data_IF_912462285467
#
_entry.id   IF_912462285467
#
_cell.length_a   1.000
_cell.length_b   1.000
_cell.length_c   1.000
_cell.angle_alpha   90.00
_cell.angle_beta   90.00
_cell.angle_gamma   90.00
#
_symmetry.space_group_name_H-M   'P 1'
#
loop_
_entity.id
_entity.type
_entity.pdbx_description
1 polymer ?
#
# COMPACT_ATOMS: atom_id res chain seq x y z
N UNK A 1 -8.97 13.74 -3.62
CA UNK A 1 -9.69 12.71 -2.96
C UNK A 1 -9.75 11.53 -3.18
N UNK A 2 -9.08 10.46 -3.23
CA UNK A 2 -9.10 9.19 -3.45
C UNK A 2 -10.26 8.51 -2.49
N UNK A 3 -11.76 9.32 -2.77
CA UNK A 3 -13.15 8.91 -2.25
C UNK A 3 -13.66 7.31 -2.33
N UNK A 4 -13.49 6.44 -3.39
CA UNK A 4 -13.25 5.30 -3.99
C UNK A 4 -12.40 4.47 -3.90
N UNK A 5 -11.06 4.82 -3.27
CA UNK A 5 -9.79 3.80 -3.46
C UNK A 5 -9.78 2.72 -1.79
N UNK A 6 -10.43 1.82 -2.08
CA UNK A 6 -10.55 1.39 -0.71
C UNK A 6 -8.97 0.30 -0.49
N UNK A 7 -7.84 0.34 -1.42
CA UNK A 7 -7.58 -0.67 -1.56
C UNK A 7 -5.84 -0.22 -1.57
N UNK A 8 -4.94 -0.49 -0.94
CA UNK A 8 -3.66 0.10 -0.56
C UNK A 8 -2.58 -1.49 -1.36
N UNK A 9 -2.16 -1.39 -2.38
CA UNK A 9 -1.52 -2.43 -3.11
C UNK A 9 0.33 -2.12 -3.20
N UNK A 10 0.94 -2.33 -1.91
CA UNK A 10 2.51 -1.90 -2.14
C UNK A 10 3.30 -3.21 -2.89
N UNK A 11 4.19 -2.99 -3.39
CA UNK A 11 5.54 -3.83 -4.30
C UNK A 11 6.97 -3.05 -3.54
N UNK A 12 7.62 -4.00 -2.71
CA UNK A 12 8.45 -4.11 -1.87
C UNK A 12 9.49 -4.47 -3.16
N UNK A 13 11.01 -3.91 -2.27
CA UNK A 13 12.02 -4.18 -3.57
C UNK A 13 12.38 -5.58 -3.49
N UNK A 14 12.20 -6.47 -2.57
CA UNK A 14 12.98 -7.59 -3.01
C UNK A 14 11.51 -8.63 -3.96
N UNK A 15 10.60 -8.09 -4.04
CA UNK A 15 9.67 -8.48 -5.02
C UNK A 15 8.32 -9.42 -4.34
N UNK A 16 8.38 -9.14 -2.78
CA UNK A 16 7.12 -9.17 -2.13
C UNK A 16 6.04 -8.28 -2.71
N UNK A 17 4.91 -8.93 -2.48
CA UNK A 17 3.44 -7.74 -2.88
C UNK A 17 2.57 -7.88 -1.75
N UNK A 18 1.84 -6.90 -1.30
CA UNK A 18 0.77 -7.29 -0.11
C UNK A 18 0.06 -6.06 -0.29
N UNK A 19 -1.68 -6.67 -0.32
CA UNK A 19 -2.70 -6.37 -0.32
C UNK A 19 -3.30 -5.62 1.38
N UNK A 20 -3.70 -4.43 1.43
CA UNK A 20 -4.29 -3.95 2.26
C UNK A 20 -5.70 -3.57 2.21
N UNK A 21 -6.28 -3.43 2.74
CA UNK A 21 -7.76 -2.47 3.05
C UNK A 21 -6.90 -0.90 3.81
N UNK A 22 -7.66 -0.26 3.11
CA UNK A 22 -7.18 1.29 3.59
C UNK A 22 -8.60 1.41 4.40
N UNK A 23 -7.66 2.31 5.54
CA UNK A 23 -8.51 3.18 6.21
C UNK A 23 -8.66 4.29 6.58
N UNK A 24 -9.72 5.17 7.11
CA UNK A 24 -10.03 6.39 7.25
C UNK A 24 -8.76 7.26 7.65
N UNK A 25 -7.54 6.93 8.38
CA UNK A 25 -6.25 7.42 8.16
C UNK A 25 -5.09 6.73 7.73
N UNK A 26 -5.47 6.63 6.64
CA UNK A 26 -4.26 5.99 5.36
C UNK A 26 -4.13 7.27 4.38
N UNK A 27 -4.92 7.44 4.20
CA UNK A 27 -5.31 8.91 3.23
C UNK A 27 -5.29 10.61 4.22
N UNK A 28 -4.48 10.29 4.86
CA UNK A 28 -4.37 11.90 5.79
C UNK A 28 -4.25 13.08 4.86
N UNK A 29 -2.95 12.41 3.73
CA UNK A 29 -2.91 12.97 2.50
C UNK A 29 -2.74 12.64 1.43
N UNK A 30 -2.74 13.60 0.38
CA UNK A 30 -3.01 12.42 -0.74
C UNK A 30 -1.31 13.01 -1.73
N UNK A 31 -0.53 13.03 -0.59
CA UNK A 31 1.08 13.34 -0.82
C UNK A 31 1.71 11.61 -1.08
N UNK A 32 1.93 10.94 -2.00
CA UNK A 32 1.92 9.24 -2.01
C UNK A 32 3.40 9.38 -1.25
N UNK A 33 4.63 10.54 -1.54
CA UNK A 33 5.83 10.02 -0.80
C UNK A 33 5.32 9.90 1.39
N UNK A 34 4.48 10.58 2.04
CA UNK A 34 3.95 10.11 3.26
C UNK A 34 3.46 9.14 3.13
N UNK A 35 2.40 8.73 2.21
CA UNK A 35 1.46 7.29 2.91
C UNK A 35 2.74 6.47 2.29
N UNK A 36 3.88 6.30 1.37
CA UNK A 36 4.78 5.62 1.20
C UNK A 36 5.67 5.29 2.39
N UNK A 37 6.11 6.57 2.93
CA UNK A 37 6.90 6.32 4.54
C UNK A 37 5.72 5.62 5.67
N UNK A 38 4.99 6.15 5.67
CA UNK A 38 4.15 5.70 6.98
C UNK A 38 3.33 4.42 6.52
N UNK A 39 3.57 3.66 5.80
CA UNK A 39 3.09 2.09 5.50
C UNK A 39 4.50 1.37 5.35
N UNK A 40 5.55 2.07 5.04
CA UNK A 40 6.59 1.40 5.29
C UNK A 40 6.91 1.17 6.90
N UNK A 41 6.77 2.24 7.65
CA UNK A 41 6.89 2.16 8.85
C UNK A 41 6.01 0.95 10.19
N UNK A 42 4.50 1.22 9.21
CA UNK A 42 3.32 0.08 9.50
C UNK A 42 4.04 -1.68 9.25
N UNK A 43 4.37 -1.44 7.56
CA UNK A 43 5.32 -3.16 7.84
C UNK A 43 5.87 -3.35 8.35
N UNK A 44 7.08 -2.74 8.76
CA UNK A 44 8.38 -2.89 9.45
C UNK A 44 7.77 -2.94 11.23
N UNK A 45 6.85 -2.55 11.45
CA UNK A 45 6.22 -3.07 12.83
C UNK A 45 5.28 -4.20 13.05
N UNK A 46 4.91 -4.66 11.44
CA UNK A 46 4.49 -6.46 11.37
C UNK A 46 5.18 -7.15 10.99
N UNK A 47 6.45 -6.47 10.54
CA UNK A 47 7.24 -7.94 9.75
C UNK A 47 8.71 -7.38 10.23
N UNK A 48 8.78 -7.30 11.62
CA UNK A 48 10.43 -7.17 11.96
C UNK A 48 11.31 -8.07 11.37
N UNK A 49 11.21 -9.02 11.16
CA UNK A 49 12.27 -9.72 10.07
C UNK A 49 12.17 -9.20 8.37
N UNK A 50 11.68 -8.38 8.50
CA UNK A 50 11.76 -7.55 6.70
C UNK A 50 12.12 -6.32 7.10
N UNK A 51 12.49 -5.65 8.39
CA UNK A 51 12.45 -4.49 8.81
C UNK A 51 13.97 -3.59 7.17
N UNK A 52 14.20 -4.28 6.48
CA UNK A 52 15.08 -3.46 5.58
C UNK A 52 14.30 -3.64 4.19
N UNK A 53 13.38 -4.32 4.24
CA UNK A 53 12.37 -3.96 3.30
C UNK A 53 12.16 -2.17 3.03
N UNK A 54 12.10 -1.82 1.82
CA UNK A 54 11.19 -0.60 1.03
C UNK A 54 10.40 -0.50 -0.03
N UNK A 55 9.61 0.08 -0.05
CA UNK A 55 8.41 -0.14 -1.09
C UNK A 55 9.10 0.81 -2.41
N UNK A 56 8.93 -0.03 -3.37
CA UNK A 56 9.48 0.33 -4.78
C UNK A 56 8.02 1.50 -5.53
N UNK A 57 6.92 0.58 -5.11
CA UNK A 57 6.10 1.13 -5.64
C UNK A 57 4.49 0.70 -4.95
N UNK A 58 3.57 2.04 -4.88
CA UNK A 58 2.72 1.66 -3.93
C UNK A 58 1.22 2.39 -5.13
N UNK A 59 0.38 1.74 -5.37
CA UNK A 59 -0.73 1.75 -6.15
C UNK A 59 -2.01 1.52 -4.84
N UNK A 60 -2.87 2.60 -5.89
CA UNK A 60 -4.40 2.95 -4.62
C UNK A 60 -5.67 2.29 -5.74
N UNK A 61 -6.28 1.78 -5.29
CA UNK A 61 -7.84 0.72 -6.01
C UNK A 61 -9.29 0.90 -5.45
N UNK A 62 -9.83 1.36 -6.06
CA UNK A 62 -11.12 0.75 -5.89
C UNK A 62 -11.13 -0.98 -5.70
N UNK A 63 -12.17 -1.43 -5.11
CA UNK A 63 -12.82 -3.03 -5.38
C UNK A 63 -12.69 -3.87 -6.73
N UNK A 64 -13.18 -2.81 -7.65
CA UNK A 64 -13.14 -3.11 -8.90
C UNK A 64 -12.01 -3.29 -9.64
N UNK A 65 -11.11 -2.04 -9.38
CA UNK A 65 -9.56 -2.02 -9.92
C UNK A 65 -8.92 -3.20 -10.04
N UNK A 66 -8.73 -3.40 -8.58
CA UNK A 66 -8.02 -5.04 -7.58
C UNK A 66 -8.68 -5.93 -8.28
N UNK A 67 -9.97 -5.80 -8.35
CA UNK A 67 -10.19 -7.70 -9.01
C UNK A 67 -9.83 -7.82 -10.25
N UNK A 68 -9.75 -6.65 -11.12
CA UNK A 68 -9.52 -6.89 -12.60
C UNK A 68 -7.64 -6.72 -12.54
N UNK A 69 -7.37 -6.07 -11.39
CA UNK A 69 -5.79 -6.33 -11.45
C UNK A 69 -5.21 -7.86 -11.34
N UNK A 70 -6.28 -8.72 -10.31
CA UNK A 70 -6.18 -9.81 -9.76
C UNK A 70 -6.21 -11.07 -11.07
N UNK A 71 -6.86 -10.95 -11.83
CA UNK A 71 -7.60 -11.74 -12.83
C UNK A 71 -6.91 -11.77 -14.03
N UNK A 72 -6.18 -11.11 -14.34
CA UNK A 72 -5.08 -11.04 -15.42
C UNK A 72 -3.90 -11.61 -14.70
#
# INVERSE_FOLDING_TARGET
MLKNKEYIYYELKLGYKVIKLSLLGDYITDDVNIVMKNAEAMFKRVYPEKSMEIIKNIFFFSEEELLNKIKK
#
